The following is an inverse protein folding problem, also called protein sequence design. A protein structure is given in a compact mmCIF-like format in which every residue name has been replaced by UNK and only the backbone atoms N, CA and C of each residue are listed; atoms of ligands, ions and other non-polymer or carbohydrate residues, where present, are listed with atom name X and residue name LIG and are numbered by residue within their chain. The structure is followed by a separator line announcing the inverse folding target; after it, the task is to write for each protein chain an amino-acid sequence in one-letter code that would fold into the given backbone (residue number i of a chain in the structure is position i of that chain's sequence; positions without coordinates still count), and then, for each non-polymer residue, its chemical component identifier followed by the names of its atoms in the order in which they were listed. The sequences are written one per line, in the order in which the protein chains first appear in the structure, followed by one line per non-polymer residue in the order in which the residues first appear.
data_IF_841388882339
#
_entry.id   IF_841388882339
#
_cell.length_a   1.000
_cell.length_b   1.000
_cell.length_c   1.000
_cell.angle_alpha   90.00
_cell.angle_beta   90.00
_cell.angle_gamma   90.00
#
_symmetry.space_group_name_H-M   'P 1'
#
loop_
_entity.id
_entity.type
_entity.pdbx_description
1 polymer ?
#
# COMPACT_ATOMS: atom_id res chain seq x y z
N UNK A 1 -9.40 -29.70 10.96
CA UNK A 1 -9.89 -29.11 10.11
C UNK A 1 -8.65 -28.39 10.16
N UNK A 2 -8.34 -27.44 8.85
CA UNK A 2 -6.83 -26.86 9.29
C UNK A 2 -7.47 -24.90 9.44
N UNK A 3 -7.54 -24.43 10.15
CA UNK A 3 -7.62 -22.89 10.50
C UNK A 3 -6.28 -22.09 9.74
N UNK A 4 -7.04 -21.27 8.93
CA UNK A 4 -5.68 -20.02 8.07
C UNK A 4 -5.33 -19.09 9.41
N UNK A 5 -3.59 -19.21 9.71
CA UNK A 5 -3.26 -18.52 10.04
C UNK A 5 -2.39 -17.08 8.77
N UNK A 6 -2.23 -15.89 10.06
CA UNK A 6 -2.26 -14.94 8.94
C UNK A 6 -0.43 -15.06 9.06
N UNK A 7 -0.26 -14.86 8.18
CA UNK A 7 1.38 -15.07 7.04
C UNK A 7 2.06 -13.70 7.38
N UNK A 8 1.50 -12.81 6.72
CA UNK A 8 2.03 -11.33 6.97
C UNK A 8 1.28 -9.88 6.78
N UNK A 9 1.58 -8.97 7.22
CA UNK A 9 1.03 -7.46 6.80
C UNK A 9 2.04 -6.86 5.96
N UNK A 10 1.43 -6.20 4.75
CA UNK A 10 2.31 -5.68 4.11
C UNK A 10 1.41 -4.71 3.54
N UNK A 11 1.78 -3.18 3.67
CA UNK A 11 1.65 -1.87 3.10
C UNK A 11 2.08 -1.88 2.15
N UNK A 12 1.36 -0.76 1.75
CA UNK A 12 2.03 0.15 0.34
C UNK A 12 2.00 1.74 0.47
N UNK A 13 2.69 2.53 1.20
CA UNK A 13 2.21 4.19 1.56
C UNK A 13 1.69 4.58 0.05
N UNK A 14 2.62 4.68 -0.91
CA UNK A 14 2.58 5.49 -1.90
C UNK A 14 2.49 4.11 -2.88
N UNK A 15 0.85 4.38 -4.06
CA UNK A 15 0.70 3.74 -4.98
C UNK A 15 2.18 3.85 -5.95
N UNK A 16 2.02 2.61 -6.43
CA UNK A 16 2.75 1.66 -7.30
C UNK A 16 4.19 1.60 -6.88
N UNK A 17 4.64 1.92 -5.57
CA UNK A 17 6.04 1.76 -5.02
C UNK A 17 6.56 0.90 -3.96
N UNK A 18 7.58 0.57 -3.82
CA UNK A 18 8.04 -1.01 -2.54
C UNK A 18 7.10 -0.56 -1.58
N UNK A 19 6.83 -2.26 -0.80
CA UNK A 19 6.30 -2.78 0.01
C UNK A 19 7.12 -2.28 1.27
N UNK A 20 5.89 -2.12 2.62
CA UNK A 20 6.77 -2.62 3.93
C UNK A 20 5.41 -3.75 4.90
N UNK A 21 6.60 -4.47 5.40
CA UNK A 21 6.38 -5.51 6.49
C UNK A 21 5.93 -4.73 7.29
N UNK A 22 4.90 -5.52 8.29
CA UNK A 22 4.44 -4.95 9.79
C UNK A 22 4.15 -6.49 10.40
N UNK A 23 4.28 -5.91 11.69
CA UNK A 23 4.43 -7.23 12.67
C UNK A 23 2.81 -6.89 13.44
N UNK A 24 2.18 -5.41 13.22
CA UNK A 24 0.69 -5.04 13.55
C UNK A 24 0.33 -3.74 12.84
N UNK A 25 -1.13 -3.76 12.57
CA UNK A 25 -1.41 -2.66 12.10
C UNK A 25 -3.05 -2.13 12.51
N UNK A 26 -3.18 -1.18 12.78
CA UNK A 26 -4.28 -0.98 13.15
C UNK A 26 -5.56 -0.74 11.53
N UNK A 27 -6.79 -1.18 11.99
CA UNK A 27 -7.74 -1.14 10.86
C UNK A 27 -8.59 0.02 10.95
N UNK A 28 -8.76 0.44 9.56
CA UNK A 28 -9.19 2.06 9.58
C UNK A 28 -10.72 1.47 8.70
N UNK A 29 -11.71 2.58 8.34
CA UNK A 29 -12.78 2.31 7.33
C UNK A 29 -12.37 1.92 6.17
N UNK A 30 -11.16 2.30 5.87
CA UNK A 30 -10.41 2.32 4.25
C UNK A 30 -9.50 1.61 3.74
N UNK A 31 -9.37 0.38 5.41
CA UNK A 31 -8.11 -0.93 5.31
C UNK A 31 -7.15 -0.41 6.33
N UNK A 32 -6.17 -1.05 5.58
CA UNK A 32 -5.01 -0.62 6.65
C UNK A 32 -4.39 0.46 6.94
N UNK A 33 -4.72 0.96 8.42
CA UNK A 33 -3.88 2.29 8.48
C UNK A 33 -2.65 2.54 7.65
N UNK A 34 -2.19 3.98 6.87
CA UNK A 34 -1.26 4.23 6.12
C UNK A 34 -0.89 3.27 4.53
N UNK A 35 -2.20 2.22 4.20
CA UNK A 35 -2.13 1.37 2.93
C UNK A 35 -2.21 2.53 1.99
N UNK A 36 -2.18 2.49 1.08
CA UNK A 36 -2.08 3.42 -0.30
C UNK A 36 -2.88 5.00 -0.18
N UNK A 37 -1.78 5.72 0.90
CA UNK A 37 -2.53 7.00 0.86
C UNK A 37 -1.72 8.47 -0.11
N UNK A 38 -0.71 7.45 -0.42
CA UNK A 38 -0.34 8.78 -1.38
C UNK A 38 0.09 8.84 -3.01
N UNK A 39 0.01 9.18 -3.61
CA UNK A 39 0.05 8.58 -4.79
C UNK A 39 1.47 10.13 -5.46
N UNK A 40 2.25 9.45 -6.71
CA UNK A 40 3.39 10.71 -7.08
C UNK A 40 2.12 11.07 -8.08
N UNK A 41 2.28 12.16 -8.53
CA UNK A 41 1.58 13.23 -9.46
C UNK A 41 2.69 13.89 -10.44
N UNK A 42 2.66 14.39 -11.58
CA UNK A 42 3.40 15.16 -11.87
C UNK A 42 2.99 16.58 -11.63
N UNK A 43 3.59 18.07 -12.24
CA UNK A 43 3.29 19.09 -12.39
C UNK A 43 1.91 19.43 -13.15
N UNK A 44 1.60 18.36 -13.95
CA UNK A 44 -0.04 18.80 -14.44
C UNK A 44 -1.25 17.90 -13.69
N UNK A 45 -0.60 17.32 -12.63
CA UNK A 45 -1.65 16.87 -11.65
C UNK A 45 -2.01 15.34 -12.08
N UNK A 46 -1.58 15.02 -13.08
CA UNK A 46 -1.81 13.39 -13.89
C UNK A 46 -0.46 12.15 -13.27
N UNK A 47 -1.40 11.47 -12.72
CA UNK A 47 -0.20 10.19 -12.50
C UNK A 47 0.70 10.02 -13.32
N UNK A 48 1.83 10.03 -12.82
CA UNK A 48 3.41 9.43 -12.96
C UNK A 48 3.42 8.25 -13.71
N UNK A 49 2.96 8.05 -15.33
CA UNK A 49 3.10 6.42 -15.63
C UNK A 49 4.44 5.93 -15.04
N UNK A 50 4.18 4.84 -14.08
CA UNK A 50 5.71 4.40 -13.27
C UNK A 50 6.23 3.48 -14.35
N UNK A 51 6.46 3.65 -15.05
CA UNK A 51 6.78 2.87 -17.02
C UNK A 51 6.86 3.61 -18.21
N UNK A 52 7.83 4.64 -17.76
CA UNK A 52 8.67 5.14 -19.13
C UNK A 52 9.95 4.63 -19.15
N UNK A 53 10.63 3.85 -20.47
CA UNK A 53 11.32 3.54 -20.65
C UNK A 53 12.92 4.21 -20.71
#
# INVERSE_FOLDING_TARGET
MAHPELSDIIVYPVKSASEISLKNSNLEQRGLAHDRRWMVVDDSAQLSPTNQP
#
